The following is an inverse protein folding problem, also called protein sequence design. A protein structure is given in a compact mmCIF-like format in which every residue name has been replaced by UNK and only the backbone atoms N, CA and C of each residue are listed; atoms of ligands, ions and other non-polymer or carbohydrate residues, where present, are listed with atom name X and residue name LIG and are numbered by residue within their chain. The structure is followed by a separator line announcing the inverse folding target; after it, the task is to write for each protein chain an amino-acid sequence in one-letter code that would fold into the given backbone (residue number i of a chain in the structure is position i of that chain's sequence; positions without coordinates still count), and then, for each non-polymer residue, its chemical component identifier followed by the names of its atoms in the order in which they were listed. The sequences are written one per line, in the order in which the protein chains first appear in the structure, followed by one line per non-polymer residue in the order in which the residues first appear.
data_IF_168499496292
#
_entry.id   IF_168499496292
#
_cell.length_a   1.000
_cell.length_b   1.000
_cell.length_c   1.000
_cell.angle_alpha   90.00
_cell.angle_beta   90.00
_cell.angle_gamma   90.00
#
_symmetry.space_group_name_H-M   'P 1'
#
loop_
_entity.id
_entity.type
_entity.pdbx_description
1 polymer ?
#
# COMPACT_ATOMS: atom_id res chain seq x y z
N UNK A 1 10.36 13.92 10.31
CA UNK A 1 9.46 14.68 9.32
C UNK A 1 8.74 13.22 8.98
N UNK A 2 7.66 13.80 8.75
CA UNK A 2 6.30 12.35 8.67
C UNK A 2 6.18 12.12 7.02
N UNK A 3 6.12 11.25 6.54
CA UNK A 3 5.71 10.81 5.00
C UNK A 3 4.75 9.89 5.34
N UNK A 4 4.24 9.53 4.11
CA UNK A 4 3.31 8.66 3.81
C UNK A 4 4.23 8.10 2.33
N UNK A 5 4.37 6.77 2.27
CA UNK A 5 4.81 6.03 1.49
C UNK A 5 3.00 5.38 0.23
N UNK A 6 2.69 5.41 -1.01
CA UNK A 6 1.89 4.59 -1.59
C UNK A 6 2.40 4.19 -2.38
N UNK A 7 2.60 2.80 -2.25
CA UNK A 7 3.21 1.94 -3.06
C UNK A 7 2.71 0.93 -3.94
N UNK A 8 2.79 0.92 -5.60
CA UNK A 8 2.09 -0.27 -6.11
C UNK A 8 3.23 -0.94 -6.84
N UNK A 9 2.88 -2.40 -6.42
CA UNK A 9 3.77 -3.43 -7.12
C UNK A 9 3.51 -4.40 -7.47
N UNK A 10 3.87 -4.98 -8.63
CA UNK A 10 4.04 -6.07 -9.29
C UNK A 10 2.89 -7.18 -8.53
N UNK A 11 1.93 -7.71 -8.66
CA UNK A 11 1.45 -8.89 -7.49
C UNK A 11 1.88 -10.33 -8.44
N UNK A 12 2.44 -11.12 -7.50
CA UNK A 12 2.97 -12.73 -7.28
C UNK A 12 2.26 -13.32 -8.57
N UNK A 13 1.36 -13.45 -8.52
CA UNK A 13 0.21 -14.65 -9.14
C UNK A 13 -0.39 -14.05 -10.00
N UNK A 14 -0.71 -13.55 -11.29
CA UNK A 14 -1.45 -13.71 -12.09
C UNK A 14 -2.94 -14.06 -12.30
N UNK A 15 -2.60 -15.04 -12.32
CA UNK A 15 -3.71 -16.30 -12.21
C UNK A 15 -4.53 -16.06 -10.84
N UNK A 16 -3.54 -15.80 -9.55
CA UNK A 16 -4.86 -15.39 -8.81
C UNK A 16 -5.25 -13.78 -8.38
N UNK A 17 -4.62 -13.19 -9.33
CA UNK A 17 -5.51 -11.57 -9.59
C UNK A 17 -6.98 -11.83 -10.16
N UNK A 18 -6.63 -12.76 -11.45
CA UNK A 18 -8.44 -12.77 -12.28
C UNK A 18 -9.45 -13.62 -11.02
N UNK A 19 -8.84 -14.23 -10.26
CA UNK A 19 -9.61 -14.64 -8.87
C UNK A 19 -10.27 -13.72 -8.12
N UNK A 20 -9.57 -13.19 -7.47
CA UNK A 20 -9.42 -11.62 -6.71
C UNK A 20 -10.05 -10.87 -7.43
N UNK A 21 -10.03 -10.51 -8.55
CA UNK A 21 -11.17 -9.53 -9.70
C UNK A 21 -12.90 -10.42 -9.35
N UNK A 22 -12.80 -11.82 -9.98
CA UNK A 22 -13.71 -12.44 -10.08
C UNK A 22 -15.14 -12.24 -8.51
N UNK A 23 -14.30 -12.63 -8.14
CA UNK A 23 -14.33 -12.46 -6.26
C UNK A 23 -15.23 -11.23 -6.29
N UNK A 24 -14.25 -10.43 -6.65
CA UNK A 24 -14.51 -8.72 -5.89
C UNK A 24 -15.87 -8.66 -6.74
N UNK A 25 -15.93 -8.63 -8.01
CA UNK A 25 -17.25 -8.56 -8.87
C UNK A 25 -18.64 -8.89 -8.28
N UNK A 26 -18.14 -10.43 -7.67
CA UNK A 26 -19.60 -10.99 -7.31
C UNK A 26 -20.15 -10.39 -5.60
N UNK A 27 -19.27 -9.49 -5.09
CA UNK A 27 -19.56 -8.82 -4.10
C UNK A 27 -20.16 -7.65 -4.14
N UNK A 28 -21.15 -7.12 -5.07
CA UNK A 28 -21.93 -6.08 -5.19
C UNK A 28 -23.46 -6.47 -5.61
N UNK A 29 -23.69 -7.80 -4.50
CA UNK A 29 -24.90 -7.47 -4.35
C UNK A 29 -25.38 -8.10 -3.20
N UNK A 30 -25.99 -6.63 -2.56
CA UNK A 30 -26.18 -7.36 -0.82
C UNK A 30 -27.61 -7.38 -0.78
N UNK A 31 -27.12 -8.34 0.49
CA UNK A 31 -28.49 -8.59 1.31
C UNK A 31 -28.51 -7.69 2.89
N UNK A 32 -29.78 -7.22 3.70
CA UNK A 32 -29.38 -6.76 5.13
C UNK A 32 -29.69 -8.06 5.77
N UNK A 33 -29.47 -8.19 7.01
CA UNK A 33 -29.11 -8.54 8.49
C UNK A 33 -28.83 -9.89 8.43
N UNK A 34 -27.12 -10.32 8.16
CA UNK A 34 -26.61 -11.31 8.61
C UNK A 34 -25.29 -10.61 9.82
N UNK A 35 -25.32 -11.02 10.89
CA UNK A 35 -24.21 -11.18 11.92
C UNK A 35 -22.83 -11.14 11.81
N UNK A 36 -22.12 -9.92 11.69
CA UNK A 36 -21.06 -10.09 10.69
C UNK A 36 -19.94 -10.96 12.05
N UNK A 37 -20.11 -11.66 12.73
CA UNK A 37 -19.01 -12.35 12.76
C UNK A 37 -18.31 -13.80 12.44
N UNK A 38 -18.39 -13.81 10.88
CA UNK A 38 -17.94 -14.85 9.97
C UNK A 38 -17.83 -13.92 8.48
N UNK A 39 -17.11 -12.62 8.68
CA UNK A 39 -16.63 -12.74 7.43
C UNK A 39 -15.13 -13.04 7.29
N UNK A 40 -15.00 -14.65 6.90
CA UNK A 40 -14.14 -15.28 6.42
C UNK A 40 -13.27 -14.16 5.62
N UNK A 41 -12.24 -14.06 6.43
CA UNK A 41 -10.79 -13.40 5.78
C UNK A 41 -10.13 -14.46 5.51
N UNK A 42 -10.55 -15.13 3.73
CA UNK A 42 -10.28 -15.99 3.51
C UNK A 42 -8.26 -15.75 3.48
N UNK A 43 -7.28 -16.16 4.12
CA UNK A 43 -6.00 -16.25 3.86
C UNK A 43 -5.17 -15.96 2.89
N UNK A 44 -5.11 -14.01 3.38
CA UNK A 44 -4.32 -13.82 2.22
C UNK A 44 -2.92 -14.75 1.95
N UNK A 45 -2.79 -15.37 0.78
CA UNK A 45 -1.30 -15.79 0.94
C UNK A 45 -0.65 -14.16 0.98
N UNK A 46 -0.04 -13.94 2.08
CA UNK A 46 0.71 -12.59 2.19
C UNK A 46 1.92 -12.76 0.53
N UNK A 47 1.53 -12.08 -0.42
CA UNK A 47 2.24 -12.12 -1.55
C UNK A 47 3.84 -11.49 -1.18
N UNK A 48 4.25 -12.52 -1.34
CA UNK A 48 6.31 -12.56 -1.15
C UNK A 48 6.35 -11.80 -1.38
N UNK A 49 6.26 -10.94 -2.75
CA UNK A 49 6.80 -9.43 -3.28
C UNK A 49 6.28 -8.44 -2.29
N UNK A 50 4.83 -8.07 -1.92
CA UNK A 50 4.59 -7.06 -0.79
C UNK A 50 5.36 -7.39 0.21
N UNK A 51 5.83 -8.24 1.03
CA UNK A 51 6.38 -8.83 2.15
C UNK A 51 7.77 -8.05 2.02
N UNK A 52 8.12 -8.87 0.95
CA UNK A 52 9.64 -8.45 0.64
C UNK A 52 9.98 -6.90 0.44
N UNK A 53 8.80 -5.89 -0.10
CA UNK A 53 9.13 -4.34 -0.47
C UNK A 53 9.08 -3.83 0.94
N UNK A 54 7.80 -4.02 1.51
CA UNK A 54 7.76 -3.39 2.83
C UNK A 54 8.50 -3.72 4.33
N UNK A 55 9.33 -4.72 3.87
CA UNK A 55 10.28 -5.28 4.82
C UNK A 55 11.52 -4.36 4.19
N UNK A 56 12.32 -4.64 3.11
CA UNK A 56 12.93 -3.73 2.81
C UNK A 56 13.43 -2.10 3.21
N UNK A 57 11.64 -1.47 2.77
CA UNK A 57 11.73 -0.17 3.28
C UNK A 57 11.33 -0.15 4.59
N UNK A 58 10.43 -0.20 5.44
CA UNK A 58 10.67 -0.76 7.16
C UNK A 58 11.64 -0.95 7.55
N UNK A 59 12.56 -1.79 7.14
CA UNK A 59 14.44 -2.14 7.23
C UNK A 59 14.85 -0.94 7.40
N UNK A 60 14.74 -0.25 5.95
CA UNK A 60 15.69 0.70 5.85
C UNK A 60 15.37 2.51 6.61
N UNK A 61 14.15 2.49 7.29
CA UNK A 61 13.42 3.47 8.27
C UNK A 61 14.28 2.75 9.55
N UNK A 62 14.15 1.92 10.33
CA UNK A 62 14.18 1.62 11.60
C UNK A 62 15.86 1.61 11.36
N UNK A 63 16.46 0.91 10.55
CA UNK A 63 18.31 0.71 10.85
C UNK A 63 18.80 2.53 10.71
N UNK A 64 17.73 3.60 10.30
CA UNK A 64 18.50 4.84 10.18
C UNK A 64 17.96 5.69 11.32
N UNK A 65 17.51 5.47 12.19
CA UNK A 65 16.61 5.57 13.33
C UNK A 65 15.08 6.32 13.11
N UNK A 66 14.68 6.22 11.62
CA UNK A 66 13.41 6.38 11.49
C UNK A 66 12.57 5.48 12.39
N UNK A 67 11.04 5.96 12.15
CA UNK A 67 9.96 5.15 13.26
C UNK A 67 8.86 5.00 12.16
N UNK A 68 8.61 3.70 12.03
CA UNK A 68 7.37 3.12 11.14
C UNK A 68 6.28 3.48 12.16
N UNK A 69 5.13 4.51 11.38
CA UNK A 69 4.09 4.48 12.33
C UNK A 69 2.65 3.11 11.95
N UNK A 70 2.61 2.64 10.83
CA UNK A 70 1.71 1.67 10.37
C UNK A 70 1.84 1.25 8.96
N UNK A 71 1.34 0.26 8.60
CA UNK A 71 1.90 -0.74 7.07
C UNK A 71 -0.23 -1.07 7.19
N UNK A 72 -0.15 -0.65 5.74
CA UNK A 72 -1.90 -0.68 5.41
C UNK A 72 -2.16 -1.18 3.80
N UNK A 73 -2.44 -2.83 4.20
CA UNK A 73 -2.30 -3.26 2.60
C UNK A 73 -3.90 -3.03 1.69
N UNK A 74 -3.86 -2.61 0.80
CA UNK A 74 -5.05 -2.25 0.24
C UNK A 74 -5.59 -3.27 -1.01
N UNK A 75 -4.63 -4.29 -0.97
CA UNK A 75 -5.16 -5.24 -2.32
C UNK A 75 -5.10 -5.02 -3.68
N UNK A 76 -5.04 -5.69 -4.03
CA UNK A 76 -4.80 -5.52 -5.97
C UNK A 76 -6.14 -5.36 -6.56
N UNK A 77 -5.89 -4.19 -7.53
CA UNK A 77 -6.71 -3.38 -7.81
C UNK A 77 -6.00 -2.82 -9.57
N UNK A 78 -7.19 -2.55 -10.20
CA UNK A 78 -6.51 -1.46 -11.70
C UNK A 78 -5.55 -0.77 -11.84
N UNK A 79 -5.09 -0.70 -12.44
CA UNK A 79 -4.37 0.70 -12.68
C UNK A 79 -5.05 2.02 -13.28
N UNK A 80 -5.28 3.03 -12.95
CA UNK A 80 -6.37 4.10 -13.48
C UNK A 80 -5.54 4.39 -15.06
N UNK A 81 -4.78 3.56 -15.21
CA UNK A 81 -4.61 3.25 -17.09
C UNK A 81 -3.49 2.23 -17.47
N UNK A 82 -3.57 1.74 -18.11
CA UNK A 82 -2.05 0.57 -18.58
C UNK A 82 -1.23 1.21 -18.78
N UNK A 83 0.19 0.50 -17.70
CA UNK A 83 1.22 1.19 -17.17
C UNK A 83 2.60 0.17 -17.82
N UNK A 84 3.46 0.79 -18.96
CA UNK A 84 4.47 -0.22 -19.33
C UNK A 84 5.92 0.43 -18.72
N UNK A 85 6.49 -0.46 -17.79
CA UNK A 85 7.08 -0.42 -16.87
C UNK A 85 8.35 -1.67 -16.79
N UNK A 86 9.37 -1.96 -16.67
CA UNK A 86 10.38 -2.69 -16.77
C UNK A 86 9.83 -3.89 -17.85
N UNK A 87 9.50 -3.10 -18.72
CA UNK A 87 9.67 -4.04 -19.96
C UNK A 87 8.14 -4.83 -20.07
N UNK A 88 7.39 -4.88 -19.03
CA UNK A 88 6.04 -5.08 -18.87
C UNK A 88 5.08 -4.24 -18.79
N UNK A 89 3.58 -5.12 -19.33
CA UNK A 89 2.56 -3.92 -19.38
C UNK A 89 1.18 -4.19 -18.18
N UNK A 90 1.29 -3.64 -17.39
CA UNK A 90 1.00 -3.46 -16.50
C UNK A 90 -0.78 -3.12 -16.46
N UNK A 91 -1.59 -3.99 -15.95
CA UNK A 91 -3.14 -3.65 -15.95
C UNK A 91 -3.62 -3.09 -14.49
N UNK A 92 -3.01 -4.40 -13.71
CA UNK A 92 -3.42 -4.75 -12.15
C UNK A 92 -2.22 -3.84 -11.41
N UNK A 93 -2.02 -3.95 -10.12
CA UNK A 93 -1.32 -3.60 -8.77
C UNK A 93 -1.34 -4.20 -7.80
N UNK A 94 -0.66 -4.19 -7.48
CA UNK A 94 -0.95 -4.70 -5.44
C UNK A 94 -0.66 -3.18 -4.75
N UNK A 95 -1.64 -2.70 -4.03
CA UNK A 95 -1.02 -1.18 -3.50
C UNK A 95 -1.07 -1.56 -1.89
N UNK A 96 -0.25 -0.68 -1.37
CA UNK A 96 0.09 -0.44 0.03
C UNK A 96 0.43 0.81 0.31
N UNK A 97 0.07 1.28 1.44
CA UNK A 97 0.57 2.24 2.68
C UNK A 97 1.43 2.20 3.54
N UNK A 98 2.50 2.90 3.75
CA UNK A 98 3.62 2.97 4.68
C UNK A 98 3.62 4.28 5.17
N UNK A 99 3.33 4.50 6.34
CA UNK A 99 3.28 5.51 6.95
C UNK A 99 4.63 5.77 7.79
N UNK A 100 5.63 6.53 8.25
CA UNK A 100 6.56 6.47 8.87
C UNK A 100 7.40 8.21 8.95
N UNK A 101 8.00 8.20 10.36
CA UNK A 101 9.20 9.28 10.51
C UNK A 101 10.43 8.88 10.21
N UNK A 102 11.15 9.80 9.51
CA UNK A 102 12.14 9.67 8.74
C UNK A 102 12.84 11.27 8.62
N UNK A 103 14.62 11.22 8.60
CA UNK A 103 14.99 12.28 8.48
C UNK A 103 15.29 12.61 6.56
N UNK A 104 15.33 13.84 6.07
CA UNK A 104 14.98 14.20 5.02
C UNK A 104 15.71 12.98 4.14
N UNK A 105 17.17 13.13 4.47
CA UNK A 105 18.27 12.08 3.92
C UNK A 105 17.51 10.65 3.71
N UNK A 106 17.38 9.62 4.61
CA UNK A 106 16.96 8.41 4.51
C UNK A 106 15.10 8.77 3.63
N UNK A 107 14.82 9.50 3.65
CA UNK A 107 13.80 9.45 2.48
C UNK A 107 13.87 9.96 1.16
N UNK A 108 14.78 11.03 0.84
CA UNK A 108 15.37 10.81 -0.41
C UNK A 108 16.29 9.68 -1.06
N UNK A 109 16.88 8.78 0.06
CA UNK A 109 17.56 7.24 0.02
C UNK A 109 16.43 5.93 -0.43
N UNK A 110 15.34 5.93 0.08
CA UNK A 110 14.44 5.45 0.12
C UNK A 110 13.83 5.48 -1.14
N UNK A 111 13.41 6.53 -1.32
CA UNK A 111 13.06 7.22 -2.90
C UNK A 111 13.73 6.43 -4.29
N UNK A 112 14.76 6.70 -3.43
CA UNK A 112 16.34 6.17 -4.71
C UNK A 112 16.00 4.88 -5.22
N UNK A 113 15.95 3.73 -3.69
CA UNK A 113 16.10 2.27 -3.32
C UNK A 113 14.31 1.71 -4.06
N UNK A 114 13.74 2.59 -4.09
CA UNK A 114 12.31 2.31 -4.34
C UNK A 114 12.11 2.00 -6.15
N UNK A 115 12.67 3.09 -6.39
CA UNK A 115 13.45 3.38 -7.96
C UNK A 115 13.55 2.47 -8.71
N UNK A 116 15.21 1.88 -8.04
CA UNK A 116 15.37 0.90 -8.77
C UNK A 116 14.80 -0.44 -8.51
N UNK A 117 14.15 -0.73 -7.57
CA UNK A 117 12.99 -2.19 -7.28
C UNK A 117 12.45 -2.23 -8.49
N UNK A 118 12.57 -3.81 -9.31
CA UNK A 118 11.91 -4.45 -10.58
C UNK A 118 10.86 -5.04 -10.19
N UNK A 119 10.42 -4.93 -9.35
CA UNK A 119 8.62 -5.18 -8.98
C UNK A 119 8.07 -3.75 -8.55
N UNK A 120 8.89 -2.79 -8.73
CA UNK A 120 7.96 -1.84 -7.84
C UNK A 120 7.25 -0.87 -9.35
N UNK A 121 5.68 -1.22 -9.76
CA UNK A 121 5.38 -0.28 -10.68
C UNK A 121 5.09 1.49 -10.54
N UNK A 122 5.02 1.68 -9.06
CA UNK A 122 5.13 3.32 -8.52
C UNK A 122 5.32 3.33 -7.94
N UNK A 123 5.91 3.97 -6.86
CA UNK A 123 5.76 4.60 -5.91
C UNK A 123 5.67 6.10 -5.85
N UNK A 124 5.02 6.43 -4.97
CA UNK A 124 4.41 8.11 -4.69
C UNK A 124 4.83 8.13 -3.15
N UNK A 125 5.54 9.51 -2.87
CA UNK A 125 5.69 10.01 -1.58
C UNK A 125 5.09 11.08 -1.07
N UNK A 126 4.59 11.51 0.16
CA UNK A 126 3.84 12.59 0.23
C UNK A 126 4.03 13.05 1.55
N UNK A 127 5.02 14.41 2.06
CA UNK A 127 5.23 14.91 3.21
C UNK A 127 4.23 15.36 3.46
N UNK A 128 3.60 14.82 5.16
CA UNK A 128 2.63 14.75 5.82
C UNK A 128 2.64 16.01 6.94
N UNK A 129 1.35 16.52 7.03
CA UNK A 129 0.86 17.75 8.15
C UNK A 129 1.60 19.26 8.13
N UNK A 130 1.99 19.99 8.37
CA UNK A 130 2.12 21.31 8.39
C UNK A 130 3.80 21.30 8.45
N UNK A 131 4.55 20.89 10.09
CA UNK A 131 5.43 20.46 10.67
C UNK A 131 5.24 21.08 12.14
N UNK A 132 4.20 20.97 12.31
CA UNK A 132 3.76 21.30 14.04
C UNK A 132 3.23 19.81 14.43
N UNK A 133 3.80 20.29 15.71
CA UNK A 133 3.74 18.64 17.06
C UNK A 133 2.05 18.35 16.94
N UNK A 134 1.29 19.30 17.60
CA UNK A 134 -0.25 19.20 17.30
C UNK A 134 -0.62 18.43 16.14
N UNK A 135 -0.53 18.54 14.69
CA UNK A 135 -0.88 18.23 14.00
C UNK A 135 0.24 16.95 13.14
N UNK A 136 1.05 16.72 14.09
CA UNK A 136 2.05 15.59 13.72
C UNK A 136 1.26 14.71 14.48
N UNK A 137 1.00 14.52 15.77
CA UNK A 137 0.75 13.68 16.86
C UNK A 137 -0.64 13.24 16.34
N UNK A 138 -1.67 13.66 15.73
CA UNK A 138 -2.50 12.93 15.50
C UNK A 138 -2.96 11.90 14.53
N UNK A 139 -1.76 11.98 13.39
CA UNK A 139 -1.50 10.93 12.52
C UNK A 139 -1.18 9.50 13.31
N UNK A 140 -2.32 8.42 13.03
CA UNK A 140 -1.57 7.09 13.32
C UNK A 140 -1.26 6.20 12.37
N UNK A 141 -1.44 5.32 12.09
CA UNK A 141 -1.65 4.08 10.79
C UNK A 141 -2.22 4.85 9.88
N UNK A 142 -1.66 4.81 8.42
CA UNK A 142 -2.23 4.98 7.07
C UNK A 142 -3.83 4.20 7.35
N UNK A 143 -5.18 5.09 7.36
CA UNK A 143 -6.46 4.03 7.34
C UNK A 143 -6.95 3.99 5.53
N UNK A 144 -6.79 3.37 5.20
CA UNK A 144 -7.89 3.15 3.83
C UNK A 144 -9.64 3.45 3.85
N UNK A 145 -9.77 4.35 3.07
CA UNK A 145 -10.98 4.20 3.47
C UNK A 145 -11.83 3.97 2.24
N UNK A 146 -12.39 2.48 2.59
CA UNK A 146 -13.36 1.93 1.25
C UNK A 146 -14.78 2.58 1.08
N UNK A 147 -15.14 3.31 2.21
CA UNK A 147 -16.15 3.83 2.14
C UNK A 147 -16.46 5.37 2.09
N UNK A 148 -16.89 6.03 0.69
CA UNK A 148 -16.99 7.88 0.24
C UNK A 148 -17.90 8.10 1.31
N UNK A 149 -16.78 9.01 2.46
CA UNK A 149 -17.34 9.93 3.39
C UNK A 149 -18.13 11.05 2.21
N UNK A 150 -19.77 10.82 2.00
CA UNK A 150 -20.51 11.94 1.65
C UNK A 150 -20.23 13.45 2.05
N UNK A 151 -19.84 13.74 0.25
CA UNK A 151 -19.18 15.58 1.14
C UNK A 151 -20.94 16.10 1.41
#
# INVERSE_FOLDING_TARGET
MLYELIAIVRPGNLTEVKEYVHHQFHQFHVLPDTPQTALGIQDTHADPYLIRIAQTVGSLVLKNGGVVRGLSNWGVFSLPKPVSVHQMKHTHGHYFAMRYDASTKVHSELRSTLRLEPRMIRAAHVKLGDGKLETLSRFGAPKWRTQGSEA
#
